data_IF_732470556476
#
_entry.id   IF_732470556476
#
_cell.length_a   1.000
_cell.length_b   1.000
_cell.length_c   1.000
_cell.angle_alpha   90.00
_cell.angle_beta   90.00
_cell.angle_gamma   90.00
#
_symmetry.space_group_name_H-M   'P 1'
#
loop_
_entity.id
_entity.type
_entity.pdbx_description
1 polymer ?
#
# COMPACT_ATOMS: atom_id res chain seq x y z
N UNK A 1 18.66 -9.59 37.27
CA UNK A 1 17.11 -10.36 37.58
C UNK A 1 16.19 -8.88 37.44
N UNK A 2 14.98 -8.98 36.56
CA UNK A 2 14.15 -8.43 35.95
C UNK A 2 13.96 -6.87 35.38
N UNK A 3 14.61 -6.91 34.25
CA UNK A 3 13.84 -5.85 33.54
C UNK A 3 12.76 -6.17 33.21
N UNK A 4 11.86 -6.40 33.83
CA UNK A 4 10.26 -6.84 32.97
C UNK A 4 9.75 -5.82 32.17
N UNK A 5 9.92 -6.21 30.51
CA UNK A 5 8.84 -6.03 29.76
C UNK A 5 8.11 -4.42 29.97
N UNK A 6 8.42 -3.94 29.96
CA UNK A 6 7.86 -2.69 29.44
C UNK A 6 6.95 -2.90 28.16
N UNK A 7 5.44 -3.24 28.99
CA UNK A 7 4.22 -3.70 27.69
C UNK A 7 4.34 -2.91 26.84
N UNK A 8 4.64 -3.27 25.74
CA UNK A 8 4.50 -2.27 24.44
C UNK A 8 3.07 -2.67 24.06
N UNK A 9 2.76 -1.19 24.60
CA UNK A 9 1.16 -0.33 24.40
C UNK A 9 0.56 0.28 23.53
N UNK A 10 0.10 -0.08 22.67
CA UNK A 10 -0.09 0.83 21.45
C UNK A 10 -1.23 2.15 22.29
N UNK A 11 -0.28 3.37 22.46
CA UNK A 11 -1.51 4.51 22.97
C UNK A 11 -2.23 4.71 21.68
N UNK A 12 -3.40 5.26 21.18
CA UNK A 12 -3.95 5.86 20.36
C UNK A 12 -4.16 7.49 20.51
N UNK A 13 -3.11 8.23 20.40
CA UNK A 13 -3.68 9.68 20.92
C UNK A 13 -4.05 10.65 19.94
N UNK A 14 -4.47 11.58 19.64
CA UNK A 14 -4.70 12.36 18.69
C UNK A 14 -3.78 12.57 17.34
N UNK A 15 -2.12 12.58 17.43
CA UNK A 15 -1.16 12.70 16.83
C UNK A 15 -1.77 11.23 15.75
N UNK A 16 -1.87 10.02 16.34
CA UNK A 16 -1.73 9.01 15.80
C UNK A 16 -3.24 8.50 15.39
N UNK A 17 -4.40 9.42 15.67
CA UNK A 17 -5.49 8.82 14.65
C UNK A 17 -5.62 10.10 13.72
N UNK A 18 -4.77 11.44 13.58
CA UNK A 18 -4.45 11.89 12.43
C UNK A 18 -3.71 11.16 11.49
N UNK A 19 -2.69 10.55 11.97
CA UNK A 19 -2.08 9.36 10.66
C UNK A 19 -2.62 8.73 10.28
N UNK A 20 -3.59 8.02 10.82
CA UNK A 20 -4.96 6.67 10.46
C UNK A 20 -5.67 7.46 9.29
N UNK A 21 -5.82 8.54 9.65
CA UNK A 21 -6.78 9.60 8.39
C UNK A 21 -6.41 9.92 7.94
N UNK A 22 -5.07 10.49 7.61
CA UNK A 22 -4.58 10.23 6.79
C UNK A 22 -4.23 8.92 5.78
N UNK A 23 -4.12 8.11 6.40
CA UNK A 23 -3.69 7.03 5.71
C UNK A 23 -5.08 6.30 4.71
N UNK A 24 -6.49 6.97 5.57
CA UNK A 24 -7.53 6.82 4.80
C UNK A 24 -7.78 7.45 4.32
N UNK A 25 -7.59 8.64 4.07
CA UNK A 25 -7.76 9.84 2.95
C UNK A 25 -7.06 9.04 1.47
N UNK A 26 -5.88 8.93 1.86
CA UNK A 26 -4.91 8.54 0.68
C UNK A 26 -5.64 7.35 0.21
N UNK A 27 -6.31 6.29 1.24
CA UNK A 27 -6.90 5.00 0.70
C UNK A 27 -8.00 5.44 -0.42
N UNK A 28 -9.15 6.55 0.12
CA UNK A 28 -9.93 6.92 -0.99
C UNK A 28 -10.00 7.07 -2.04
N UNK A 29 -8.62 7.97 -2.23
CA UNK A 29 -8.34 8.17 -3.73
C UNK A 29 -7.92 7.13 -4.32
N UNK A 30 -6.73 6.17 -3.75
CA UNK A 30 -5.95 5.03 -4.43
C UNK A 30 -7.66 3.92 -4.85
N UNK A 31 -7.87 3.74 -4.04
CA UNK A 31 -9.44 2.54 -4.39
C UNK A 31 -10.04 2.90 -4.96
N UNK A 32 -10.99 4.63 -5.15
CA UNK A 32 -11.36 5.66 -6.34
C UNK A 32 -11.11 5.45 -7.15
N UNK A 33 -9.74 5.60 -7.55
CA UNK A 33 -9.12 5.93 -8.80
C UNK A 33 -8.97 4.31 -9.54
N UNK A 34 -8.76 3.31 -8.97
CA UNK A 34 -9.44 2.31 -9.55
C UNK A 34 -10.71 1.47 -9.40
N UNK A 35 -11.77 1.99 -9.07
CA UNK A 35 -12.73 1.79 -9.51
C UNK A 35 -13.55 2.62 -10.26
N UNK A 36 -12.69 4.11 -10.62
CA UNK A 36 -13.31 4.76 -11.23
C UNK A 36 -12.42 4.83 -12.51
N UNK A 37 -11.75 3.89 -13.31
CA UNK A 37 -10.36 3.63 -14.16
C UNK A 37 -11.30 3.01 -15.65
N UNK A 38 -12.01 1.84 -15.22
CA UNK A 38 -13.14 1.41 -16.67
C UNK A 38 -14.22 2.46 -16.77
N UNK A 39 -14.36 3.63 -15.67
CA UNK A 39 -15.53 4.58 -16.23
C UNK A 39 -15.18 5.41 -16.93
N UNK A 40 -13.66 6.20 -16.97
CA UNK A 40 -12.99 6.94 -17.46
C UNK A 40 -12.24 6.63 -18.84
N UNK A 41 -11.83 5.26 -19.14
CA UNK A 41 -11.64 4.67 -19.86
C UNK A 41 -13.13 4.51 -21.21
N UNK A 42 -14.47 4.00 -20.90
CA UNK A 42 -15.18 4.17 -21.60
C UNK A 42 -16.05 5.81 -21.68
N UNK A 43 -15.48 6.66 -21.21
CA UNK A 43 -15.76 8.19 -21.49
C UNK A 43 -14.96 8.30 -22.31
N UNK A 44 -13.36 8.47 -22.28
CA UNK A 44 -12.23 8.46 -23.07
C UNK A 44 -12.60 7.88 -24.41
N UNK A 45 -13.42 6.64 -24.71
CA UNK A 45 -13.29 5.71 -25.66
C UNK A 45 -11.95 5.12 -26.32
N UNK A 46 -10.80 4.95 -25.30
CA UNK A 46 -9.61 4.67 -25.25
C UNK A 46 -9.39 2.97 -25.38
N UNK A 47 -8.32 2.51 -25.55
CA UNK A 47 -8.13 0.64 -25.60
C UNK A 47 -7.41 0.37 -23.94
N UNK A 48 -7.85 -0.61 -23.50
CA UNK A 48 -7.28 -1.37 -22.00
C UNK A 48 -6.16 -1.05 -22.27
N UNK A 49 -5.25 -1.03 -22.88
CA UNK A 49 -3.43 -0.33 -22.66
C UNK A 49 -3.21 0.79 -22.73
N UNK A 50 -4.08 1.35 -23.04
CA UNK A 50 -3.86 2.93 -23.08
C UNK A 50 -4.87 4.05 -21.44
N UNK A 51 -5.81 2.58 -21.08
CA UNK A 51 -6.06 3.01 -19.93
C UNK A 51 -5.27 3.03 -18.80
N UNK A 52 -4.26 1.47 -19.26
CA UNK A 52 -3.16 0.90 -18.00
C UNK A 52 -2.25 2.24 -17.77
N UNK A 53 -2.18 2.93 -19.02
CA UNK A 53 -1.23 4.36 -19.12
C UNK A 53 -0.96 5.23 -17.66
N UNK A 54 -2.54 5.21 -16.96
CA UNK A 54 -3.03 6.01 -15.84
C UNK A 54 -1.93 5.17 -14.20
N UNK A 55 -2.18 3.91 -14.56
CA UNK A 55 -1.39 3.12 -13.63
C UNK A 55 0.37 3.44 -13.75
N UNK A 56 0.25 3.84 -14.87
CA UNK A 56 2.38 3.39 -14.95
C UNK A 56 2.30 5.39 -14.42
N UNK A 57 2.00 5.81 -15.15
CA UNK A 57 1.68 7.42 -14.63
C UNK A 57 1.75 7.62 -13.35
N UNK A 58 0.60 6.54 -12.55
CA UNK A 58 0.83 6.50 -10.88
C UNK A 58 1.95 5.95 -10.42
N UNK A 59 2.56 5.04 -10.67
CA UNK A 59 3.96 4.17 -10.45
C UNK A 59 5.13 5.61 -10.69
N UNK A 60 4.96 5.95 -11.96
CA UNK A 60 6.03 7.07 -12.01
C UNK A 60 6.20 8.20 -10.96
N UNK A 61 4.57 8.73 -10.74
CA UNK A 61 4.79 9.83 -9.58
C UNK A 61 5.44 9.29 -8.20
N UNK A 62 4.68 8.10 -7.89
CA UNK A 62 5.47 7.26 -6.82
C UNK A 62 7.02 7.13 -6.47
N UNK A 63 7.31 6.50 -7.58
CA UNK A 63 9.43 6.69 -7.55
C UNK A 63 9.48 8.33 -7.62
N UNK A 64 9.27 9.24 -8.16
CA UNK A 64 9.35 10.40 -8.36
C UNK A 64 9.07 11.15 -6.63
N UNK A 65 8.12 10.54 -5.89
CA UNK A 65 7.69 11.11 -4.67
C UNK A 65 9.42 10.36 -3.73
N UNK A 66 9.32 9.11 -4.04
CA UNK A 66 10.70 8.42 -3.35
C UNK A 66 11.64 9.23 -3.44
N UNK A 67 12.42 9.67 -4.67
CA UNK A 67 13.37 10.37 -5.22
C UNK A 67 13.58 12.31 -4.55
N UNK A 68 12.10 12.56 -4.49
CA UNK A 68 12.16 14.33 -3.94
C UNK A 68 11.95 14.47 -2.44
N UNK A 69 11.19 13.19 -1.82
CA UNK A 69 10.62 13.33 -0.25
C UNK A 69 12.00 13.40 0.68
N UNK A 70 13.28 12.94 1.05
CA UNK A 70 14.77 13.46 1.48
C UNK A 70 14.65 15.14 1.48
N UNK A 71 14.84 15.43 0.23
CA UNK A 71 14.45 17.07 -0.09
C UNK A 71 13.70 17.92 0.63
N UNK A 72 12.16 17.31 0.98
CA UNK A 72 11.02 18.28 0.80
C UNK A 72 11.18 18.16 2.68
N UNK A 73 11.42 16.67 3.27
CA UNK A 73 11.94 16.63 4.43
C UNK A 73 12.76 17.46 5.31
N UNK A 74 13.96 17.57 4.90
CA UNK A 74 15.08 18.28 4.96
C UNK A 74 14.27 19.71 4.84
N UNK A 75 14.31 20.44 4.03
CA UNK A 75 13.46 21.69 3.82
C UNK A 75 12.26 22.26 4.41
N UNK A 76 11.51 21.61 4.65
CA UNK A 76 10.18 21.80 5.28
C UNK A 76 9.73 20.70 6.72
N UNK A 77 10.89 20.06 7.16
CA UNK A 77 9.97 19.08 7.94
C UNK A 77 9.00 18.09 7.26
N UNK A 78 8.43 17.20 8.44
CA UNK A 78 8.17 16.09 7.72
C UNK A 78 6.18 16.29 7.92
N UNK A 79 5.88 17.26 9.03
CA UNK A 79 4.51 17.97 8.77
C UNK A 79 3.94 18.40 7.94
N UNK A 80 4.88 19.50 7.38
CA UNK A 80 4.80 20.61 6.07
C UNK A 80 4.72 19.67 5.03
N UNK A 81 5.82 19.06 4.79
CA UNK A 81 6.02 17.80 3.83
C UNK A 81 4.58 16.90 3.97
N UNK A 82 4.15 15.94 4.37
CA UNK A 82 2.82 15.40 4.74
C UNK A 82 1.63 15.97 4.18
N UNK A 83 1.17 17.73 4.87
CA UNK A 83 0.39 18.33 4.19
C UNK A 83 0.50 18.79 3.05
N UNK A 84 2.08 19.27 2.14
CA UNK A 84 2.10 19.27 1.08
C UNK A 84 1.60 18.23 -0.03
N UNK A 85 1.99 17.04 0.73
CA UNK A 85 1.79 16.30 -0.23
C UNK A 85 0.29 16.22 -0.02
N UNK A 86 -0.30 16.07 0.72
CA UNK A 86 -2.21 16.16 0.60
C UNK A 86 -2.36 16.65 -0.22
N UNK A 87 -2.35 18.07 -0.47
CA UNK A 87 -2.63 19.28 -1.08
C UNK A 87 -2.11 19.02 -2.73
N UNK A 88 -0.66 18.27 -3.05
CA UNK A 88 -0.38 18.12 -4.15
C UNK A 88 -1.59 16.69 -4.68
N UNK A 89 -1.84 15.87 -4.03
CA UNK A 89 -2.64 14.53 -4.26
C UNK A 89 -4.34 15.26 -4.40
N UNK A 90 -4.54 16.16 -3.83
CA UNK A 90 -5.88 16.73 -4.37
C UNK A 90 -5.93 17.29 -5.42
N UNK A 91 -4.39 18.07 -5.91
CA UNK A 91 -4.79 18.93 -7.04
C UNK A 91 -4.87 17.93 -8.54
N UNK A 92 -4.11 16.69 -7.98
CA UNK A 92 -4.01 15.29 -8.85
C UNK A 92 -5.78 15.01 -9.21
N UNK A 93 -6.19 14.86 -7.84
CA UNK A 93 -7.72 14.35 -8.21
C UNK A 93 -8.57 15.06 -8.66
N UNK A 94 -8.61 16.48 -8.35
CA UNK A 94 -9.40 17.58 -9.21
C UNK A 94 -8.63 17.75 -10.63
N UNK A 95 -7.85 17.47 -10.68
CA UNK A 95 -7.32 17.43 -12.41
C UNK A 95 -8.48 16.28 -13.28
N UNK A 96 -8.25 15.24 -12.45
CA UNK A 96 -9.24 14.20 -12.88
C UNK A 96 -10.93 14.87 -12.89
N UNK A 97 -11.35 14.98 -12.01
CA UNK A 97 -12.67 15.67 -12.10
C UNK A 97 -12.61 16.71 -13.00
N UNK A 98 -12.44 17.65 -13.21
CA UNK A 98 -12.33 18.70 -13.80
C UNK A 98 -12.21 18.05 -15.19
N UNK A 99 -11.09 17.67 -16.09
CA UNK A 99 -11.08 17.45 -17.10
C UNK A 99 -10.89 15.93 -17.89
N UNK A 100 -11.42 15.76 -18.89
CA UNK A 100 -11.88 14.25 -19.72
C UNK A 100 -10.39 13.68 -20.23
N UNK A 101 -10.00 15.41 -21.35
CA UNK A 101 -8.68 15.11 -22.08
C UNK A 101 -7.93 13.75 -21.57
N UNK A 102 -7.22 13.02 -22.05
CA UNK A 102 -5.96 11.70 -22.20
C UNK A 102 -4.73 12.78 -20.87
N UNK A 103 -4.10 13.61 -21.94
CA UNK A 103 -2.93 13.75 -21.35
C UNK A 103 -2.89 14.42 -19.30
N UNK A 104 -4.73 15.07 -19.59
CA UNK A 104 -4.53 15.71 -18.55
C UNK A 104 -4.54 14.73 -17.22
N UNK A 105 -5.67 13.91 -17.61
CA UNK A 105 -6.43 12.47 -16.96
C UNK A 105 -4.84 11.91 -16.43
N UNK A 106 -3.94 11.46 -17.02
CA UNK A 106 -2.65 10.74 -16.82
C UNK A 106 -1.88 11.14 -15.77
N UNK A 107 -1.64 12.75 -16.13
CA UNK A 107 -1.19 14.02 -15.24
C UNK A 107 -1.63 14.05 -14.30
N UNK A 108 -3.03 14.58 -13.76
CA UNK A 108 -3.43 13.59 -12.69
C UNK A 108 -3.28 12.79 -11.75
N UNK A 109 -3.10 11.68 -12.45
CA UNK A 109 -3.08 10.50 -11.76
C UNK A 109 -1.63 10.00 -11.78
N UNK A 110 -0.41 11.07 -11.74
CA UNK A 110 1.06 10.92 -11.96
C UNK A 110 1.24 11.94 -10.64
N UNK A 111 0.37 12.79 -10.72
CA UNK A 111 0.83 14.23 -9.70
C UNK A 111 -0.34 13.49 -8.45
N UNK A 112 -1.36 12.84 -8.33
CA UNK A 112 -2.01 12.77 -7.23
C UNK A 112 -1.10 11.18 -6.89
N UNK A 113 -0.59 10.46 -7.80
CA UNK A 113 -0.07 9.05 -6.96
C UNK A 113 1.50 9.98 -6.57
N UNK A 114 2.14 10.40 -7.00
CA UNK A 114 3.45 10.94 -6.27
C UNK A 114 2.61 11.37 -5.32
N UNK A 115 2.59 12.98 -4.87
CA UNK A 115 2.03 13.66 -3.99
C UNK A 115 1.12 12.62 -2.74
N UNK A 116 0.24 11.83 -3.43
CA UNK A 116 -0.36 11.23 -2.33
C UNK A 116 0.82 9.93 -1.58
N UNK A 117 1.82 10.09 -2.22
CA UNK A 117 3.12 8.79 -1.56
C UNK A 117 3.65 9.60 -0.79
N UNK A 118 4.33 10.80 -1.52
CA UNK A 118 4.94 12.04 -0.38
C UNK A 118 4.10 11.66 1.08
N UNK A 119 2.93 11.93 1.25
CA UNK A 119 1.90 12.12 2.34
C UNK A 119 1.77 11.13 2.87
N UNK A 120 1.79 9.72 2.02
CA UNK A 120 1.95 8.09 2.97
C UNK A 120 3.01 7.93 3.62
N UNK A 121 4.25 8.31 3.07
CA UNK A 121 5.36 7.61 3.35
C UNK A 121 6.30 8.71 4.67
N UNK A 122 5.92 10.11 4.41
CA UNK A 122 6.06 11.09 5.44
C UNK A 122 5.58 10.41 6.90
N UNK A 123 3.99 10.06 6.52
CA UNK A 123 3.23 9.75 7.96
C UNK A 123 3.34 8.97 8.30
N UNK A 124 3.69 7.86 7.35
CA UNK A 124 4.12 6.21 8.25
C UNK A 124 5.35 6.62 8.46
N UNK A 125 6.58 7.18 8.83
CA UNK A 125 6.98 6.92 9.18
C UNK A 125 7.72 7.25 10.40
N UNK A 126 6.75 8.97 10.65
CA UNK A 126 6.74 9.81 11.86
C UNK A 126 5.40 8.63 12.49
N UNK A 127 4.44 8.39 12.22
CA UNK A 127 4.09 6.71 13.07
C UNK A 127 4.86 6.24 13.57
N UNK A 128 5.71 5.50 12.60
CA UNK A 128 6.59 4.28 13.72
C UNK A 128 7.51 4.82 14.37
N UNK A 129 8.12 6.05 14.48
CA UNK A 129 8.98 6.76 14.96
C UNK A 129 7.96 7.34 16.68
N UNK A 130 7.09 7.91 16.09
CA UNK A 130 6.31 7.83 17.73
C UNK A 130 5.82 6.88 18.42
N UNK A 131 5.49 5.45 17.68
CA UNK A 131 5.13 4.49 18.67
C UNK A 131 6.24 3.20 18.82
N UNK A 132 7.78 3.31 18.18
CA UNK A 132 9.00 2.96 18.49
C UNK A 132 8.88 1.26 18.52
N UNK A 133 8.54 0.32 19.62
CA UNK A 133 8.72 -1.08 19.65
C UNK A 133 7.32 -1.32 18.80
N UNK A 134 6.16 -0.72 19.33
CA UNK A 134 4.69 -0.69 18.87
C UNK A 134 4.84 -0.61 17.54
N UNK A 135 5.26 0.42 17.00
CA UNK A 135 5.56 0.76 15.76
C UNK A 135 4.71 -0.07 14.19
N UNK A 136 5.17 -1.57 14.14
CA UNK A 136 4.11 -2.19 13.36
C UNK A 136 3.10 -2.43 13.63
N UNK A 137 2.35 -2.70 15.20
CA UNK A 137 1.10 -2.61 15.48
C UNK A 137 0.31 -1.35 14.81
N UNK A 138 1.09 0.05 15.02
CA UNK A 138 0.28 0.91 13.95
C UNK A 138 0.22 1.07 13.51
N UNK A 139 1.23 0.84 12.42
CA UNK A 139 1.24 0.84 10.91
C UNK A 139 -0.22 -0.39 10.67
N UNK A 140 0.24 -1.16 11.00
CA UNK A 140 -1.02 -1.97 10.61
C UNK A 140 -2.42 -1.87 11.28
N UNK A 141 -2.57 -1.44 12.24
CA UNK A 141 -4.15 -0.79 12.52
C UNK A 141 -4.07 0.94 11.41
N UNK A 142 -3.33 1.97 11.29
CA UNK A 142 -3.49 2.80 10.19
C UNK A 142 -3.99 1.97 8.79
N UNK A 143 -3.16 0.79 8.44
CA UNK A 143 -3.55 0.23 7.04
C UNK A 143 -5.05 -0.67 6.94
N UNK A 144 -5.48 -0.98 8.13
CA UNK A 144 -6.42 -1.88 8.42
C UNK A 144 -7.75 -0.26 8.08
N UNK A 145 -7.48 0.75 8.71
CA UNK A 145 -8.37 2.38 8.65
C UNK A 145 -8.41 2.49 6.94
N UNK A 146 -7.01 2.49 6.85
CA UNK A 146 -6.59 2.81 4.70
C UNK A 146 -8.11 1.79 4.27
N UNK A 147 -7.72 0.43 4.71
CA UNK A 147 -8.82 -0.76 3.85
C UNK A 147 -10.05 -0.29 3.85
N UNK A 148 -10.64 -0.04 4.84
CA UNK A 148 -12.03 0.38 5.33
C UNK A 148 -12.39 1.59 4.87
N UNK A 149 -11.69 2.61 4.64
CA UNK A 149 -12.06 3.41 3.57
C UNK A 149 -11.79 3.57 2.41
N UNK A 150 -11.55 2.92 1.24
CA UNK A 150 -11.07 2.18 0.12
C UNK A 150 -11.85 1.82 -0.12
N UNK A 151 -12.53 0.53 0.62
CA UNK A 151 -13.74 -0.28 0.68
C UNK A 151 -14.54 0.56 0.59
N UNK A 152 -15.21 1.52 1.66
CA UNK A 152 -16.33 2.11 1.88
C UNK A 152 -16.22 3.32 0.55
N UNK A 153 -15.35 4.04 -0.41
CA UNK A 153 -14.83 4.94 -1.21
C UNK A 153 -15.08 4.01 -2.81
N UNK A 154 -14.86 3.13 -2.82
CA UNK A 154 -15.37 1.82 -4.25
C UNK A 154 -16.84 1.81 -3.93
N UNK A 155 -17.42 1.57 -3.02
CA UNK A 155 -19.25 1.24 -2.54
C UNK A 155 -19.58 2.86 -2.97
N UNK A 156 -19.06 3.94 -2.49
CA UNK A 156 -19.97 5.23 -2.51
C UNK A 156 -19.27 5.61 -3.99
N UNK A 157 -18.23 5.54 -5.01
CA UNK A 157 -18.41 5.81 -6.03
C UNK A 157 -19.69 4.71 -7.34
N UNK A 158 -19.38 3.68 -6.62
CA UNK A 158 -20.49 2.57 -7.87
C UNK A 158 -21.88 3.27 -7.09
N UNK A 159 -22.47 3.83 -5.72
CA UNK A 159 -23.72 4.21 -6.02
C UNK A 159 -23.92 5.66 -6.25
N UNK A 160 -22.90 6.79 -6.42
CA UNK A 160 -22.95 7.87 -6.82
C UNK A 160 -22.81 7.52 -8.23
N UNK A 161 -21.95 6.96 -9.45
CA UNK A 161 -22.16 6.41 -10.29
C UNK A 161 -23.42 6.41 -11.10
N UNK A 162 -24.62 5.79 -10.54
CA UNK A 162 -25.60 5.57 -11.03
C UNK A 162 -26.77 7.06 -10.79
N UNK A 163 -26.46 8.21 -10.39
CA UNK A 163 -27.29 9.12 -10.08
C UNK A 163 -26.32 9.91 -10.94
N UNK A 164 -26.94 11.49 -11.04
CA UNK A 164 -27.05 12.43 -11.79
C UNK A 164 -25.82 13.26 -11.74
N UNK A 165 -25.37 13.04 -11.08
CA UNK A 165 -23.75 13.83 -10.27
C UNK A 165 -22.73 13.02 -11.25
N UNK A 166 -23.02 11.84 -11.43
CA UNK A 166 -22.08 10.86 -11.96
C UNK A 166 -20.54 10.50 -10.95
N UNK A 167 -19.82 9.76 -11.71
CA UNK A 167 -18.98 8.67 -10.77
C UNK A 167 -17.27 9.57 -10.24
N UNK A 168 -17.68 10.78 -11.12
CA UNK A 168 -16.31 11.74 -10.89
C UNK A 168 -17.09 12.69 -9.79
N UNK A 169 -18.03 12.96 -9.34
CA UNK A 169 -18.74 13.50 -8.22
C UNK A 169 -17.95 12.48 -6.55
N UNK A 170 -18.22 11.33 -6.81
CA UNK A 170 -17.28 10.67 -5.46
C UNK A 170 -16.32 10.57 -5.05
N UNK A 171 -15.23 10.87 -6.32
CA UNK A 171 -13.95 11.54 -6.10
C UNK A 171 -13.61 12.51 -5.48
N UNK A 172 -14.69 13.50 -5.09
CA UNK A 172 -14.44 14.49 -4.48
C UNK A 172 -14.47 14.52 -2.92
N UNK A 173 -14.78 12.92 -2.59
CA UNK A 173 -14.64 12.38 -1.13
C UNK A 173 -13.18 12.76 -0.60
N UNK A 174 -11.86 12.66 -1.07
CA UNK A 174 -10.62 12.80 -1.20
C UNK A 174 -10.32 14.08 -0.73
N UNK A 175 -10.68 15.03 -1.37
CA UNK A 175 -10.73 16.60 -1.06
C UNK A 175 -11.40 17.09 -0.30
N UNK A 176 -12.66 16.91 0.17
CA UNK A 176 -13.77 16.78 1.57
C UNK A 176 -12.75 16.29 2.71
N UNK A 177 -12.56 15.46 2.74
CA UNK A 177 -11.89 14.67 3.89
C UNK A 177 -10.54 15.25 4.46
N UNK A 178 -10.00 15.44 3.17
CA UNK A 178 -8.30 16.45 3.26
C UNK A 178 -8.88 17.76 4.01
N UNK A 179 -9.91 18.39 3.22
CA UNK A 179 -10.31 19.60 3.65
C UNK A 179 -11.13 19.55 5.36
N UNK A 180 -11.61 18.29 5.80
CA UNK A 180 -12.01 17.86 7.22
C UNK A 180 -11.10 17.84 8.00
N UNK A 181 -9.93 17.16 7.81
CA UNK A 181 -8.80 17.22 8.20
C UNK A 181 -7.93 18.32 8.79
N UNK A 182 -7.58 19.23 7.62
CA UNK A 182 -7.01 20.45 8.16
C UNK A 182 -7.67 21.33 9.14
N UNK A 183 -9.10 21.11 8.81
CA UNK A 183 -9.97 22.42 9.83
C UNK A 183 -10.45 21.55 11.34
N UNK A 184 -10.02 20.35 11.25
CA UNK A 184 -10.18 19.66 12.86
C UNK A 184 -8.75 19.26 13.15
N UNK A 185 -7.53 19.05 12.91
CA UNK A 185 -5.96 18.50 12.86
C UNK A 185 -5.06 18.88 12.20
N UNK A 186 -5.28 20.12 11.89
CA UNK A 186 -3.79 20.96 10.89
C UNK A 186 -2.77 21.24 12.33
N UNK A 187 -3.10 21.52 13.41
CA UNK A 187 -1.98 21.83 14.41
C UNK A 187 -1.82 20.44 14.91
N UNK A 188 -2.02 19.71 15.15
CA UNK A 188 -1.77 18.20 15.44
C UNK A 188 -0.66 17.37 14.70
N UNK A 189 0.15 16.94 15.36
CA UNK A 189 1.77 16.39 14.89
C UNK A 189 1.79 15.36 16.11
N UNK A 190 2.70 14.19 15.45
CA UNK A 190 3.89 13.73 16.91
C UNK A 190 4.86 14.69 17.05
N UNK A 191 5.33 14.65 18.34
CA UNK A 191 6.05 15.26 18.55
C UNK A 191 7.53 14.85 18.29
N UNK A 192 8.10 16.07 17.83
CA UNK A 192 9.63 15.59 16.84
C UNK A 192 10.11 14.83 18.31
N UNK A 193 10.72 13.46 17.68
CA UNK A 193 11.82 12.73 18.75
C UNK A 193 12.96 13.72 18.62
N UNK A 194 13.50 13.62 19.71
CA UNK A 194 14.76 14.70 19.03
C UNK A 194 15.69 13.55 19.65
N UNK A 195 16.21 12.78 18.22
CA UNK A 195 17.24 12.02 17.44
C UNK A 195 18.28 13.13 17.81
N UNK A 196 19.12 13.01 18.78
CA UNK A 196 20.32 14.02 18.48
C UNK A 196 21.04 13.59 17.46
N UNK A 197 20.93 14.88 16.18
CA UNK A 197 22.11 14.80 15.42
C UNK A 197 23.38 14.10 16.08
N UNK A 198 23.81 12.79 15.43
CA UNK A 198 25.33 12.59 15.89
C UNK A 198 26.00 14.20 15.53
N UNK A 199 26.64 14.27 16.14
CA UNK A 199 27.93 15.69 15.63
C UNK A 199 28.94 15.09 14.56
N UNK A 200 29.02 14.03 14.05
CA UNK A 200 30.10 13.57 13.41
C UNK A 200 29.68 14.12 11.87
N UNK A 201 30.21 14.90 11.72
CA UNK A 201 30.74 15.81 9.79
C UNK A 201 31.19 14.33 8.43
N UNK A 202 30.35 13.09 8.95
CA UNK A 202 30.91 12.09 7.55
C UNK A 202 29.45 12.74 7.06
N UNK A 203 29.88 12.86 5.60
CA UNK A 203 28.46 11.97 4.75
C UNK A 203 27.36 11.06 4.87
N UNK A 204 26.22 11.40 4.53
CA UNK A 204 25.68 10.17 4.49
C UNK A 204 26.67 8.63 4.42
N UNK A 205 27.26 7.85 5.24
CA UNK A 205 26.93 6.71 4.94
C UNK A 205 26.18 5.69 3.99
N UNK A 206 26.92 4.82 3.24
CA UNK A 206 25.69 4.12 2.33
C UNK A 206 24.64 3.03 2.67
N UNK A 207 23.68 2.99 2.34
CA UNK A 207 22.52 1.68 3.09
C UNK A 207 23.33 0.57 3.33
N UNK A 208 23.37 -0.06 4.52
CA UNK A 208 23.82 -0.85 4.21
C UNK A 208 22.89 -2.22 3.92
N UNK A 209 23.71 -3.29 3.34
CA UNK A 209 22.99 -4.34 2.37
C UNK A 209 21.54 -5.03 2.72
N UNK A 210 21.26 -4.48 4.41
CA UNK A 210 20.02 -5.27 5.14
C UNK A 210 18.94 -4.46 4.64
N UNK A 211 19.31 -3.28 4.35
CA UNK A 211 18.26 -2.18 4.42
C UNK A 211 17.72 -2.15 2.56
N UNK A 212 18.76 -2.56 1.64
CA UNK A 212 18.56 -3.11 0.30
C UNK A 212 17.50 -4.11 0.28
N UNK A 213 17.78 -5.44 1.03
CA UNK A 213 17.21 -6.48 1.13
C UNK A 213 15.95 -6.39 1.67
N UNK A 214 15.91 -5.55 2.88
CA UNK A 214 14.06 -5.13 3.25
C UNK A 214 13.28 -4.51 1.87
N UNK A 215 14.00 -3.63 1.70
CA UNK A 215 13.28 -2.99 0.30
C UNK A 215 13.20 -3.99 -0.69
N UNK A 216 13.80 -4.90 -1.12
CA UNK A 216 13.36 -5.80 -1.63
C UNK A 216 12.12 -6.69 -1.78
N UNK A 217 12.32 -7.21 -0.42
CA UNK A 217 11.33 -7.50 0.71
C UNK A 217 9.99 -7.06 0.58
N UNK A 218 9.46 -5.19 0.37
CA UNK A 218 8.93 -4.75 0.66
C UNK A 218 8.57 -4.33 -0.89
N UNK A 219 9.26 -4.62 -2.30
CA UNK A 219 9.04 -4.89 -2.97
C UNK A 219 8.21 -6.05 -3.46
N UNK A 220 8.58 -7.14 -3.34
CA UNK A 220 8.06 -8.29 -3.28
C UNK A 220 6.52 -8.45 -2.62
N UNK A 221 6.39 -8.01 -1.71
CA UNK A 221 5.18 -8.23 -0.83
C UNK A 221 4.12 -7.03 -1.72
N UNK A 222 4.72 -6.13 -2.19
CA UNK A 222 3.92 -4.85 -3.11
C UNK A 222 3.20 -5.61 -4.47
N UNK A 223 4.43 -6.15 -4.95
CA UNK A 223 3.86 -7.05 -6.60
C UNK A 223 3.42 -7.72 -5.99
N UNK A 224 3.17 -8.82 -4.59
CA UNK A 224 2.29 -10.16 -4.58
C UNK A 224 1.02 -9.77 -4.37
N UNK A 225 0.82 -8.15 -3.54
CA UNK A 225 -0.70 -7.61 -3.34
C UNK A 225 -1.15 -7.11 -4.73
N UNK A 226 -0.48 -6.82 -5.83
CA UNK A 226 -0.83 -6.36 -7.24
C UNK A 226 -1.12 -7.10 -8.22
N UNK A 227 -0.45 -8.37 -8.13
CA UNK A 227 -0.67 -9.91 -9.01
C UNK A 227 -1.91 -10.48 -8.63
N UNK A 228 -2.54 -10.16 -7.13
CA UNK A 228 -4.17 -10.80 -7.02
C UNK A 228 -5.01 -9.80 -7.02
N UNK A 229 -4.43 -8.72 -7.12
CA UNK A 229 -6.03 -7.17 -7.22
C UNK A 229 -6.20 -7.48 -9.07
N UNK A 230 -4.95 -7.68 -9.77
CA UNK A 230 -5.03 -7.33 -10.99
C UNK A 230 -5.41 -8.72 -11.56
N UNK A 231 -4.96 -9.47 -11.11
CA UNK A 231 -5.13 -11.21 -12.23
C UNK A 231 -5.82 -12.11 -11.61
N UNK A 232 -6.06 -12.38 -10.00
CA UNK A 232 -6.80 -13.46 -9.31
C UNK A 232 -8.18 -13.79 -10.19
N UNK A 233 -8.66 -12.77 -10.79
CA UNK A 233 -10.34 -12.65 -11.08
C UNK A 233 -10.07 -13.61 -12.56
N UNK A 234 -9.17 -13.42 -13.37
CA UNK A 234 -8.75 -13.84 -14.79
C UNK A 234 -8.50 -15.31 -14.26
N UNK A 235 -7.65 -15.81 -13.45
CA UNK A 235 -7.24 -16.64 -12.83
C UNK A 235 -8.71 -17.77 -12.76
N UNK A 236 -9.55 -16.97 -11.90
CA UNK A 236 -10.26 -17.83 -11.37
C UNK A 236 -11.64 -18.18 -12.14
N UNK A 237 -11.84 -16.90 -13.17
CA UNK A 237 -12.56 -17.36 -14.82
C UNK A 237 -12.17 -18.76 -15.21
N UNK A 238 -11.03 -18.61 -15.56
CA UNK A 238 -10.07 -19.56 -16.28
C UNK A 238 -10.62 -21.16 -15.80
N UNK A 239 -10.25 -21.43 -14.22
CA UNK A 239 -10.29 -22.38 -13.70
C UNK A 239 -11.76 -23.13 -13.19
N UNK A 240 -12.44 -21.89 -12.77
CA UNK A 240 -13.99 -22.39 -12.54
C UNK A 240 -15.02 -22.39 -13.94
N UNK A 241 -14.44 -21.90 -14.96
CA UNK A 241 -15.71 -21.62 -15.69
C UNK A 241 -16.70 -20.67 -15.48
N UNK A 242 -16.63 -19.91 -14.39
CA UNK A 242 -17.67 -18.30 -14.36
C UNK A 242 -16.95 -17.60 -15.19
N UNK A 243 -18.44 -16.88 -15.10
CA UNK A 243 -18.30 -15.70 -16.17
C UNK A 243 -17.03 -14.39 -15.59
N UNK A 244 -16.75 -13.81 -16.43
CA UNK A 244 -15.71 -12.55 -15.69
C UNK A 244 -16.63 -11.88 -15.02
N UNK A 245 -17.47 -11.42 -14.80
CA UNK A 245 -18.68 -10.40 -13.72
C UNK A 245 -18.77 -11.44 -12.46
N UNK A 246 -19.02 -12.47 -12.45
CA UNK A 246 -19.02 -13.71 -11.04
C UNK A 246 -17.39 -13.63 -10.77
N UNK A 247 -16.42 -13.94 -11.55
CA UNK A 247 -15.15 -14.66 -11.09
C UNK A 247 -14.66 -12.97 -10.89
N UNK A 248 -14.98 -11.90 -11.11
CA UNK A 248 -14.77 -10.48 -10.51
C UNK A 248 -14.83 -10.20 -8.99
N UNK A 249 -15.82 -10.78 -8.73
CA UNK A 249 -16.25 -10.79 -7.13
C UNK A 249 -15.35 -11.90 -5.96
N UNK A 250 -14.42 -12.38 -6.38
CA UNK A 250 -13.16 -13.40 -5.50
C UNK A 250 -12.36 -12.33 -5.66
N UNK A 251 -12.06 -11.02 -5.72
CA UNK A 251 -11.44 -9.98 -5.59
C UNK A 251 -11.89 -9.61 -4.12
N UNK A 252 -13.39 -9.09 -4.22
CA UNK A 252 -13.77 -8.97 -2.40
C UNK A 252 -13.74 -9.88 -1.50
N UNK A 253 -13.11 -11.14 -2.07
CA UNK A 253 -12.96 -12.33 -0.71
C UNK A 253 -11.71 -12.32 -0.50
N UNK A 254 -10.66 -11.93 -1.20
CA UNK A 254 -9.26 -11.21 -1.15
C UNK A 254 -9.09 -10.07 -0.26
N UNK A 255 -10.24 -9.12 -0.62
CA UNK A 255 -9.53 -7.71 0.34
C UNK A 255 -10.86 -7.99 1.58
N UNK A 256 -11.70 -8.81 1.56
CA UNK A 256 -12.32 -9.58 2.79
C UNK A 256 -11.15 -9.99 3.76
N UNK A 257 -10.47 -10.32 3.48
CA UNK A 257 -9.19 -11.73 3.99
C UNK A 257 -8.31 -9.96 4.71
N UNK A 258 -8.20 -9.39 3.72
CA UNK A 258 -6.92 -8.43 3.76
C UNK A 258 -7.49 -7.60 5.15
N UNK A 259 -8.72 -7.12 4.75
CA UNK A 259 -8.93 -6.27 6.04
C UNK A 259 -8.96 -7.08 7.60
N UNK A 260 -9.79 -8.27 7.40
CA UNK A 260 -9.86 -8.89 8.42
C UNK A 260 -8.16 -9.39 9.00
N UNK A 261 -7.25 -9.46 8.52
CA UNK A 261 -5.51 -9.83 8.97
C UNK A 261 -5.04 -8.62 9.32
N UNK A 262 -5.87 -7.49 8.80
CA UNK A 262 -4.90 -5.77 9.63
C UNK A 262 -5.24 -5.72 10.41
N UNK A 263 -6.82 -6.02 11.22
CA UNK A 263 -7.17 -5.70 12.10
C UNK A 263 -6.52 -6.67 13.57
N UNK A 264 -6.49 -8.74 13.01
CA UNK A 264 -6.17 -9.38 13.46
C UNK A 264 -4.09 -9.04 13.82
N UNK A 265 -3.48 -8.80 12.53
CA UNK A 265 -2.02 -8.23 12.60
C UNK A 265 -1.90 -7.44 13.36
N UNK A 266 -2.53 -6.09 13.94
CA UNK A 266 -2.22 -5.03 14.97
C UNK A 266 -2.19 -6.14 16.30
N UNK A 267 -2.82 -6.82 16.48
CA UNK A 267 -2.68 -7.62 17.91
C UNK A 267 -1.51 -8.39 18.01
N UNK A 268 -1.35 -9.22 16.84
CA UNK A 268 -0.76 -9.92 16.99
C UNK A 268 0.99 -9.70 16.90
N UNK A 269 0.90 -8.10 16.01
CA UNK A 269 2.45 -7.64 16.54
C UNK A 269 2.82 -7.24 17.45
N UNK A 270 2.03 -6.76 18.85
CA UNK A 270 2.07 -6.48 20.12
C UNK A 270 2.94 -8.20 20.55
N UNK A 271 2.17 -9.18 20.26
CA UNK A 271 2.46 -10.43 20.97
C UNK A 271 3.71 -11.24 20.19
N UNK A 272 3.82 -11.18 18.56
CA UNK A 272 5.16 -12.31 18.36
C UNK A 272 6.01 -10.83 17.83
N UNK A 273 7.30 -11.99 17.95
CA UNK A 273 8.47 -11.25 17.08
C UNK A 273 8.39 -11.09 15.63
N UNK A 274 8.28 -9.78 15.13
CA UNK A 274 7.75 -9.17 13.93
C UNK A 274 8.31 -10.16 12.61
N UNK A 275 9.94 -10.55 12.69
CA UNK A 275 9.92 -11.65 11.85
C UNK A 275 9.15 -13.30 11.70
N UNK A 276 8.69 -13.69 12.95
CA UNK A 276 8.12 -14.79 13.09
C UNK A 276 6.68 -14.65 12.54
N UNK A 277 6.07 -13.38 12.96
CA UNK A 277 4.93 -13.26 12.66
C UNK A 277 4.96 -12.68 10.45
N UNK A 278 5.72 -12.34 10.41
CA UNK A 278 5.85 -11.95 8.87
C UNK A 278 5.97 -12.97 8.40
N UNK A 279 7.23 -14.37 8.74
CA UNK A 279 7.35 -15.82 8.10
C UNK A 279 5.64 -16.40 8.31
N UNK A 280 4.97 -15.98 9.52
CA UNK A 280 4.05 -16.96 9.48
C UNK A 280 2.74 -16.05 8.34
N UNK A 281 2.36 -15.02 7.96
CA UNK A 281 1.72 -14.64 7.25
C UNK A 281 1.86 -14.39 5.71
N UNK A 282 2.87 -14.82 5.40
CA UNK A 282 3.39 -15.37 4.02
C UNK A 282 3.60 -16.86 3.93
N UNK A 283 3.58 -17.69 4.95
CA UNK A 283 2.79 -19.03 5.01
C UNK A 283 1.72 -18.99 4.46
N UNK A 284 0.24 -17.99 5.55
CA UNK A 284 -0.80 -18.24 5.14
C UNK A 284 -1.21 -17.54 3.88
N UNK A 285 -0.40 -16.97 3.09
CA UNK A 285 -0.45 -16.32 2.01
C UNK A 285 -0.28 -18.19 0.93
N UNK A 286 1.15 -18.47 0.65
CA UNK A 286 1.40 -19.42 0.25
C UNK A 286 0.36 -20.69 0.23
N UNK A 287 -0.71 -20.87 1.65
CA UNK A 287 -1.13 -21.82 1.39
C UNK A 287 -2.84 -21.39 0.76
N UNK A 288 -3.21 -20.02 0.81
CA UNK A 288 -4.03 -19.58 0.06
C UNK A 288 -4.28 -19.37 -0.63
N UNK A 289 -2.84 -18.60 -1.53
CA UNK A 289 -2.77 -19.45 -2.59
C UNK A 289 -2.77 -20.58 -3.77
N UNK A 290 -2.30 -21.69 -2.77
CA UNK A 290 -1.85 -23.11 -3.27
C UNK A 290 -3.10 -23.43 -3.25
N UNK A 291 -4.65 -23.24 -2.36
CA UNK A 291 -6.07 -23.56 -2.46
C UNK A 291 -6.50 -22.96 -3.75
N UNK A 292 -6.20 -21.49 -4.22
CA UNK A 292 -7.12 -21.54 -4.87
C UNK A 292 -6.18 -21.71 -6.22
N UNK A 293 -4.90 -22.13 -6.52
CA UNK A 293 -4.22 -22.42 -8.10
C UNK A 293 -4.58 -23.33 -8.76
N UNK A 294 -4.60 -24.48 -6.98
CA UNK A 294 -5.17 -25.52 -7.25
C UNK A 294 -6.47 -25.80 -7.79
N UNK A 295 -7.37 -25.03 -7.45
CA UNK A 295 -8.92 -25.55 -7.16
C UNK A 295 -9.54 -25.42 -8.60
N UNK A 296 -10.33 -26.14 -8.59
CA UNK A 296 -11.69 -26.18 -9.84
C UNK A 296 -13.15 -25.45 -9.57
N UNK A 297 -12.89 -25.58 -8.07
CA UNK A 297 -14.80 -25.73 -7.43
C UNK A 297 -14.35 -24.01 -6.64
N UNK A 298 -15.63 -23.32 -7.02
CA UNK A 298 -15.50 -21.90 -7.00
C UNK A 298 -15.81 -21.81 -5.36
N UNK A 299 -16.44 -22.30 -4.90
CA UNK A 299 -16.40 -22.05 -3.19
C UNK A 299 -14.59 -22.11 -2.36
N UNK A 300 -14.14 -23.33 -3.00
CA UNK A 300 -12.65 -23.61 -2.56
C UNK A 300 -11.52 -22.44 -2.79
N UNK A 301 -11.78 -21.96 -4.40
CA UNK A 301 -11.36 -20.95 -4.70
C UNK A 301 -11.31 -19.45 -3.87
N UNK A 302 -13.11 -18.90 -3.75
CA UNK A 302 -13.20 -18.16 -2.45
C UNK A 302 -11.95 -18.35 -1.45
N UNK A 303 -12.45 -19.42 -0.51
CA UNK A 303 -11.56 -19.60 0.18
C UNK A 303 -10.00 -19.26 0.57
N UNK A 304 -9.56 -19.99 -0.95
CA UNK A 304 -8.19 -19.42 -1.29
C UNK A 304 -8.24 -17.98 -1.20
N UNK A 305 -8.81 -17.58 -1.91
CA UNK A 305 -8.66 -15.80 -2.14
C UNK A 305 -8.65 -15.34 -0.53
N UNK A 306 -9.82 -15.57 0.67
CA UNK A 306 -9.99 -15.02 1.69
C UNK A 306 -8.60 -15.16 2.09
N UNK A 307 -8.13 -16.49 2.57
CA UNK A 307 -6.72 -16.50 3.07
C UNK A 307 -5.60 -16.32 2.66
N UNK A 308 -5.17 -15.92 1.42
CA UNK A 308 -4.58 -15.22 0.72
C UNK A 308 -4.33 -13.79 1.02
N UNK A 309 -5.50 -13.04 1.07
CA UNK A 309 -5.78 -11.40 1.92
C UNK A 309 -5.33 -11.81 3.00
N UNK A 310 -6.07 -12.60 4.16
CA UNK A 310 -5.86 -12.53 5.41
C UNK A 310 -3.82 -12.85 5.55
N UNK A 311 -3.41 -13.37 4.77
CA UNK A 311 -1.96 -13.29 5.11
C UNK A 311 -1.03 -11.99 4.22
N UNK A 312 -1.62 -11.69 3.13
CA UNK A 312 -0.94 -10.39 2.58
C UNK A 312 -1.14 -8.97 3.29
N UNK A 313 -2.72 -9.19 4.04
CA UNK A 313 -2.83 -7.98 4.97
C UNK A 313 -1.40 -7.53 6.01
N UNK A 314 -0.74 -8.58 6.60
CA UNK A 314 0.22 -7.89 7.03
C UNK A 314 2.03 -7.81 5.86
N UNK A 315 2.44 -7.88 5.14
CA UNK A 315 2.54 -8.05 4.04
C UNK A 315 3.94 -6.58 3.96
N UNK A 316 2.99 -5.72 3.68
CA UNK A 316 3.26 -4.08 3.15
C UNK A 316 3.77 -3.50 4.91
N UNK A 317 2.58 -3.57 5.91
CA UNK A 317 2.69 -3.11 7.44
C UNK A 317 4.39 -3.77 7.98
N UNK A 318 4.72 -4.82 7.72
CA UNK A 318 5.60 -5.74 8.81
C UNK A 318 6.86 -4.83 7.64
N UNK A 319 6.92 -5.49 6.21
CA UNK A 319 7.97 -4.96 5.47
C UNK A 319 8.38 -3.40 5.05
N UNK A 320 7.54 -2.23 6.07
CA UNK A 320 7.66 -0.96 5.86
C UNK A 320 8.65 -0.98 7.21
N UNK A 321 8.14 -1.80 8.75
CA UNK A 321 8.36 -1.54 9.74
C UNK A 321 10.21 -1.79 9.89
N UNK A 322 10.12 -3.21 8.65
CA UNK A 322 11.47 -3.82 8.71
C UNK A 322 12.44 -2.95 7.83
N UNK A 323 11.89 -2.02 6.89
CA UNK A 323 12.80 -1.23 6.01
C UNK A 323 12.98 -0.16 6.94
N UNK A 324 12.26 0.89 7.67
CA UNK A 324 12.34 1.60 9.21
C UNK A 324 13.70 1.36 10.05
N UNK A 325 13.28 0.25 10.27
CA UNK A 325 14.36 -0.65 11.52
C UNK A 325 15.84 -0.98 11.20
N UNK A 326 16.18 -1.32 9.86
CA UNK A 326 17.20 -1.39 9.02
C UNK A 326 17.80 0.15 8.06
N UNK A 327 17.31 1.60 8.39
CA UNK A 327 17.27 2.74 7.96
C UNK A 327 17.94 3.41 9.50
N UNK A 328 18.01 2.31 10.12
CA UNK A 328 18.97 2.89 11.90
C UNK A 328 18.12 4.30 12.15
N UNK A 329 19.36 4.90 12.43
CA UNK A 329 19.09 6.68 13.08
C UNK A 329 18.31 7.38 11.65
N UNK A 330 17.73 7.55 10.74
CA UNK A 330 17.20 7.67 9.77
C UNK A 330 15.94 7.43 9.39
N UNK A 331 14.98 7.35 10.18
CA UNK A 331 13.63 6.72 9.55
C UNK A 331 13.13 7.50 8.03
N UNK A 332 13.56 8.71 8.20
CA UNK A 332 13.33 9.49 6.83
C UNK A 332 13.60 8.55 5.03
N UNK A 333 14.68 8.23 5.68
CA UNK A 333 15.74 7.18 4.33
C UNK A 333 14.81 6.10 4.02
N UNK A 334 13.81 5.34 4.97
CA UNK A 334 12.92 4.68 4.76
C UNK A 334 12.03 5.11 4.12
N UNK A 335 11.34 6.32 4.33
CA UNK A 335 10.35 6.93 4.03
C UNK A 335 10.78 6.80 2.36
N UNK A 336 12.04 7.73 1.72
CA UNK A 336 12.57 7.76 0.74
C UNK A 336 12.63 6.79 0.02
N UNK A 337 12.75 5.52 0.01
CA UNK A 337 12.90 4.38 -0.50
C UNK A 337 11.81 3.78 -1.05
N UNK A 338 11.14 3.67 0.48
CA UNK A 338 9.90 2.80 0.33
C UNK A 338 8.82 3.17 -0.84
N UNK A 339 8.72 4.54 -1.19
CA UNK A 339 7.97 4.30 -2.69
C UNK A 339 8.73 3.86 -3.43
N UNK A 340 10.24 4.02 -4.05
CA UNK A 340 10.59 3.51 -5.23
C UNK A 340 10.37 1.91 -5.37
N UNK A 341 10.97 1.47 -4.41
CA UNK A 341 10.63 -0.11 -4.25
C UNK A 341 9.13 -0.54 -4.49
N UNK A 342 8.35 0.54 -3.76
CA UNK A 342 7.16 0.07 -4.05
C UNK A 342 6.05 0.34 -5.46
N UNK A 343 6.88 1.81 -6.10
CA UNK A 343 6.45 1.81 -7.15
C UNK A 343 6.68 1.02 -8.57
N UNK A 344 7.98 0.73 -8.47
CA UNK A 344 8.76 -0.23 -9.06
C UNK A 344 7.75 -1.86 -8.92
N UNK A 345 7.65 -2.24 -7.71
CA UNK A 345 6.77 -3.28 -7.65
C UNK A 345 5.51 -2.89 -8.45
N UNK A 346 4.75 -2.04 -8.40
CA UNK A 346 2.96 -1.78 -8.80
C UNK A 346 3.74 -2.04 -10.48
N UNK A 347 4.82 -1.20 -11.10
CA UNK A 347 4.79 -0.99 -12.61
C UNK A 347 5.52 -2.13 -12.95
N UNK A 348 6.06 -3.00 -12.46
CA UNK A 348 6.71 -4.31 -13.25
C UNK A 348 5.97 -5.86 -12.36
N UNK A 349 5.52 -5.81 -11.45
CA UNK A 349 4.94 -7.06 -10.63
C UNK A 349 3.44 -7.14 -11.86
N UNK A 350 2.36 -6.35 -12.37
CA UNK A 350 1.79 -6.73 -13.16
C UNK A 350 2.24 -7.39 -14.32
N UNK A 351 3.06 -6.21 -15.03
CA UNK A 351 3.81 -6.18 -16.25
C UNK A 351 4.24 -7.80 -16.56
N UNK A 352 5.04 -8.05 -15.72
CA UNK A 352 6.08 -9.49 -15.35
C UNK A 352 5.05 -10.50 -15.57
N UNK A 353 3.83 -10.64 -15.13
CA UNK A 353 2.72 -11.51 -14.74
C UNK A 353 1.97 -11.58 -16.28
N UNK A 354 1.93 -10.60 -16.77
CA UNK A 354 0.96 -10.32 -18.38
C UNK A 354 1.77 -11.28 -19.31
N UNK A 355 3.14 -10.77 -19.16
CA UNK A 355 3.97 -11.34 -20.12
C UNK A 355 4.02 -12.93 -20.01
N UNK A 356 4.00 -13.27 -18.79
CA UNK A 356 4.26 -14.73 -18.35
C UNK A 356 2.99 -15.15 -18.35
N UNK A 357 1.82 -14.63 -18.89
CA UNK A 357 0.42 -15.19 -18.79
C UNK A 357 0.22 -15.49 -20.77
N UNK A 358 0.91 -14.26 -21.49
CA UNK A 358 0.74 -14.38 -22.86
C UNK A 358 1.79 -15.48 -23.18
N UNK A 359 2.98 -15.53 -22.59
CA UNK A 359 3.61 -16.71 -23.01
C UNK A 359 3.35 -18.31 -22.58
N UNK A 360 2.81 -18.99 -21.21
CA UNK A 360 2.45 -20.03 -20.56
C UNK A 360 1.21 -19.89 -20.16
N UNK A 361 0.04 -18.58 -20.30
CA UNK A 361 -1.05 -19.04 -20.19
C UNK A 361 -1.30 -18.63 -18.16
N UNK A 362 -2.32 -18.02 -18.07
CA UNK A 362 -2.60 -17.38 -16.58
C UNK A 362 -2.36 -18.06 -15.28
N UNK A 363 -2.89 -19.77 -15.49
CA UNK A 363 -2.59 -20.48 -14.60
C UNK A 363 -0.55 -21.07 -14.66
N UNK A 364 -0.22 -20.40 -15.24
CA UNK A 364 1.36 -21.20 -15.02
C UNK A 364 1.97 -19.39 -14.58
N UNK A 365 1.49 -18.48 -15.36
CA UNK A 365 2.37 -17.21 -15.06
C UNK A 365 1.88 -16.63 -13.40
N UNK A 366 0.91 -17.45 -12.61
CA UNK A 366 0.60 -17.34 -10.91
C UNK A 366 1.50 -18.39 -9.75
N UNK A 367 2.24 -18.82 -10.95
CA UNK A 367 3.69 -19.64 -10.31
C UNK A 367 4.76 -18.43 -10.01
N UNK A 368 4.46 -16.88 -10.39
CA UNK A 368 5.20 -15.80 -10.00
C UNK A 368 5.00 -15.73 -8.57
N UNK A 369 4.11 -15.82 -7.96
CA UNK A 369 3.50 -15.50 -6.76
C UNK A 369 4.50 -16.38 -5.42
N UNK A 370 4.27 -17.84 -5.73
CA UNK A 370 5.14 -18.68 -4.52
C UNK A 370 6.64 -18.36 -5.16
N UNK A 371 6.98 -17.65 -5.99
CA UNK A 371 8.39 -17.20 -6.33
C UNK A 371 8.71 -16.08 -5.39
N UNK A 372 8.16 -15.02 -5.62
CA UNK A 372 7.71 -13.73 -4.94
C UNK A 372 7.88 -13.74 -3.45
N UNK A 373 7.08 -14.67 -2.69
CA UNK A 373 6.87 -15.59 -1.33
C UNK A 373 8.15 -16.04 -0.90
N UNK A 374 8.90 -16.81 -1.44
CA UNK A 374 10.38 -17.56 -1.01
C UNK A 374 10.88 -16.21 -1.38
N UNK A 375 11.27 -15.29 -2.22
CA UNK A 375 12.20 -14.04 -2.39
C UNK A 375 12.03 -13.32 -0.82
N UNK A 376 10.43 -13.05 -0.45
CA UNK A 376 10.49 -12.50 0.74
C UNK A 376 10.47 -12.77 1.59
N UNK A 377 10.30 -14.24 2.14
CA UNK A 377 10.75 -15.09 3.27
C UNK A 377 11.89 -14.98 3.16
N UNK A 378 12.77 -15.57 2.30
CA UNK A 378 14.65 -15.53 2.17
C UNK A 378 15.14 -14.41 2.80
N UNK A 379 14.38 -13.23 2.12
CA UNK A 379 14.76 -11.94 2.40
C UNK A 379 14.64 -11.35 4.15
N UNK A 380 13.28 -11.89 4.59
CA UNK A 380 13.35 -11.67 5.96
C UNK A 380 14.18 -12.55 6.86
N UNK A 381 14.19 -13.87 6.00
CA UNK A 381 15.23 -14.85 7.23
C UNK A 381 17.18 -14.37 7.41
N UNK A 382 17.18 -13.54 6.28
CA UNK A 382 18.63 -13.12 5.77
C UNK A 382 18.74 -12.07 6.29
N UNK A 383 18.14 -10.99 6.70
CA UNK A 383 18.02 -9.52 6.98
C UNK A 383 18.28 -9.70 8.95
N UNK A 384 17.82 -10.71 9.24
CA UNK A 384 17.78 -11.11 10.65
C UNK A 384 19.01 -10.34 11.41
N UNK A 385 18.78 -9.68 12.25
CA UNK A 385 19.96 -9.37 13.32
C UNK A 385 19.85 -10.81 13.90
N UNK A 386 21.64 -10.69 13.74
CA UNK A 386 22.06 -11.90 14.80
C UNK A 386 21.92 -11.81 15.78
N UNK A 387 21.47 -12.54 16.85
CA UNK A 387 21.08 -12.64 17.94
C UNK A 387 22.38 -12.89 18.87
#
# INVERSE_FOLDING_TARGET
MSAISESTRLTRDRPTWLIYLILGTFATFVYGLSAALPLLRLQQRTSGTVAGLHGTAMAVGTILAGLSLPLLTRRYGRRVTTWIGLAGMNAGVLLIVLFSALPLTLLGYGVAGGFGSIALYSAMAALSEHHGPAGPAALSEANAVGVVAGVAATFLLSAVAQTALGWRAALLLTPALTALLVVTMARVWPPATTVAASPTGEGPAPPGWRFLVAGGVLCCCVALEFSFNLWAAELFAARTGLSAAAAATGLTAFLAGLAAGRFAGAYLALRLPPARLFLGALAVTAVGWLLFWLSTWPVLSYAGLALSGLGASLHFPLAMAALITHAGDRPDRAGAAAPIWAGSAMALGPLALGALADGFGTWNAFLLVPALIGLAAGGVLIARPRA
#
